data_IF_741321444050
#
_entry.id   IF_741321444050
#
_cell.length_a   1.000
_cell.length_b   1.000
_cell.length_c   1.000
_cell.angle_alpha   90.00
_cell.angle_beta   90.00
_cell.angle_gamma   90.00
#
_symmetry.space_group_name_H-M   'P 1'
#
loop_
_entity.id
_entity.type
_entity.pdbx_description
1 polymer ?
#
# COMPACT_ATOMS: atom_id res chain seq x y z
N UNK A 1 -0.97 0.41 24.27
CA UNK A 1 -1.26 0.07 22.90
C UNK A 1 -1.16 1.01 21.62
N UNK A 2 -0.19 1.38 20.56
CA UNK A 2 0.03 2.64 20.10
C UNK A 2 -1.26 1.90 18.64
N UNK A 3 -1.86 3.35 18.46
CA UNK A 3 -2.78 2.74 17.22
C UNK A 3 -2.12 2.64 15.77
N UNK A 4 -2.40 1.63 15.18
CA UNK A 4 -0.93 1.66 13.66
C UNK A 4 -1.51 2.43 12.69
N UNK A 5 -0.61 3.01 12.53
CA UNK A 5 -0.76 4.01 11.72
C UNK A 5 -1.19 3.50 10.06
N UNK A 6 -2.45 4.35 9.79
CA UNK A 6 -3.01 3.78 9.08
C UNK A 6 -2.12 4.91 7.94
N UNK A 7 -2.11 4.18 6.39
CA UNK A 7 -1.96 4.78 5.30
C UNK A 7 -2.71 5.04 4.22
N UNK A 8 -2.96 5.86 3.19
CA UNK A 8 -3.86 5.85 2.37
C UNK A 8 -2.77 5.90 1.39
N UNK A 9 -3.85 5.94 0.28
CA UNK A 9 -3.56 5.66 -0.94
C UNK A 9 -1.94 6.48 -1.54
N UNK A 10 -2.14 7.76 -1.31
CA UNK A 10 -0.89 8.52 -1.27
C UNK A 10 -0.07 8.44 -0.36
N UNK A 11 -0.29 8.07 0.71
CA UNK A 11 1.10 8.20 1.67
C UNK A 11 1.63 6.54 1.18
N UNK A 12 1.56 5.56 0.74
CA UNK A 12 2.04 4.48 0.00
C UNK A 12 2.18 4.55 -1.15
N UNK A 13 2.07 5.89 -1.94
CA UNK A 13 2.30 5.90 -3.18
C UNK A 13 3.58 7.01 -2.81
N UNK A 14 4.05 7.97 -1.92
CA UNK A 14 4.96 8.17 -1.53
C UNK A 14 6.10 7.58 -1.26
N UNK A 15 5.84 6.34 -0.12
CA UNK A 15 6.46 5.38 0.35
C UNK A 15 7.08 4.54 -0.77
N UNK A 16 6.27 3.82 -1.81
CA UNK A 16 6.72 3.32 -2.99
C UNK A 16 7.82 4.32 -3.70
N UNK A 17 7.51 5.77 -3.98
CA UNK A 17 7.65 6.71 -4.82
C UNK A 17 7.33 6.29 -6.00
N UNK A 18 6.40 5.82 -6.42
CA UNK A 18 4.95 5.72 -7.35
C UNK A 18 3.92 6.67 -7.47
N UNK A 19 2.80 7.04 -8.58
CA UNK A 19 1.49 7.86 -8.57
C UNK A 19 0.93 6.84 -7.87
N UNK A 20 0.21 7.73 -7.26
CA UNK A 20 -1.27 7.04 -6.48
C UNK A 20 -2.31 6.37 -7.19
N UNK A 21 -2.45 6.64 -8.81
CA UNK A 21 -2.85 5.65 -10.06
C UNK A 21 -2.30 4.35 -10.06
N UNK A 22 -0.89 4.17 -9.40
CA UNK A 22 -0.31 3.20 -9.47
C UNK A 22 -0.43 2.30 -8.19
N UNK A 23 -0.82 2.69 -7.18
CA UNK A 23 -1.18 1.86 -5.89
C UNK A 23 -2.39 1.72 -5.90
N UNK A 24 -3.80 2.58 -6.88
CA UNK A 24 -4.65 1.49 -7.30
C UNK A 24 -4.53 0.20 -8.00
N UNK A 25 -3.92 0.95 -8.64
CA UNK A 25 -3.63 -0.86 -9.47
C UNK A 25 -3.15 -1.64 -8.90
N UNK A 26 -2.03 -1.57 -7.64
CA UNK A 26 -1.66 -2.34 -7.11
C UNK A 26 -2.91 -3.19 -5.89
N UNK A 27 -3.83 -2.18 -5.58
CA UNK A 27 -4.17 -2.64 -4.74
C UNK A 27 -5.25 -3.35 -5.52
N UNK A 28 -5.70 -3.60 -6.63
CA UNK A 28 -6.67 -4.58 -7.49
C UNK A 28 -5.85 -5.98 -7.28
N UNK A 29 -4.68 -6.15 -7.20
CA UNK A 29 -3.70 -7.72 -7.05
C UNK A 29 -3.88 -8.48 -6.12
N UNK A 30 -4.26 -9.97 -5.86
CA UNK A 30 -4.26 -10.32 -4.95
C UNK A 30 -3.04 -10.68 -3.81
N UNK A 31 -1.86 -9.95 -4.68
CA UNK A 31 -0.84 -9.87 -3.82
C UNK A 31 -0.38 -8.46 -2.84
N UNK A 32 -1.16 -7.86 -2.80
CA UNK A 32 -1.46 -6.48 -2.71
C UNK A 32 -2.35 -6.55 -0.86
N UNK A 33 -1.67 -6.01 0.10
CA UNK A 33 -2.58 -6.33 1.49
C UNK A 33 -3.08 -5.76 1.46
N UNK A 34 -4.50 -6.76 1.89
CA UNK A 34 -5.46 -6.01 2.27
C UNK A 34 -6.21 -4.68 2.92
N UNK A 35 -7.02 -4.36 2.72
CA UNK A 35 -7.25 -2.99 3.23
C UNK A 35 -7.83 -3.13 4.52
N UNK A 36 -7.47 -2.53 5.66
CA UNK A 36 -7.61 -2.57 6.75
C UNK A 36 -9.33 -1.64 7.66
N UNK A 37 -9.49 -0.52 6.64
CA UNK A 37 -10.72 -0.45 5.73
C UNK A 37 -10.87 1.02 4.67
N UNK A 38 -12.37 1.68 4.80
CA UNK A 38 -12.16 2.54 3.44
C UNK A 38 -12.77 3.89 4.47
N UNK A 39 -12.05 4.67 4.05
CA UNK A 39 -12.19 6.08 4.18
C UNK A 39 -12.99 6.98 3.52
N UNK A 40 -14.44 7.08 3.53
CA UNK A 40 -15.28 7.28 2.28
C UNK A 40 -14.69 6.59 0.82
N UNK A 41 -14.17 6.90 -0.34
CA UNK A 41 -14.30 6.52 -1.65
C UNK A 41 -12.47 5.93 -1.56
N UNK A 42 -11.73 6.10 -0.36
CA UNK A 42 -9.98 5.62 -0.14
C UNK A 42 -10.03 4.79 0.84
N UNK A 43 -9.20 3.96 -0.04
CA UNK A 43 -8.82 2.29 1.06
C UNK A 43 -7.69 2.78 1.68
N UNK A 44 -7.21 2.29 2.98
CA UNK A 44 -6.53 2.87 3.96
C UNK A 44 -6.07 1.23 4.03
N UNK A 45 -4.75 1.35 4.70
CA UNK A 45 -3.97 -0.33 5.10
C UNK A 45 -3.13 0.47 6.07
N UNK A 46 -2.64 -0.84 7.08
CA UNK A 46 -2.03 -0.71 7.95
C UNK A 46 -0.42 -0.25 7.78
N UNK A 47 0.18 0.13 7.92
CA UNK A 47 1.88 0.76 7.64
C UNK A 47 2.69 -0.67 8.15
N UNK A 48 2.26 -1.50 8.89
CA UNK A 48 3.16 -3.03 8.75
C UNK A 48 2.56 -3.29 7.64
N UNK A 49 1.51 -4.29 7.44
CA UNK A 49 1.21 -4.79 6.12
C UNK A 49 1.26 -4.26 4.97
N UNK A 50 1.65 -3.24 4.41
CA UNK A 50 2.22 -2.43 3.36
C UNK A 50 3.66 -2.38 3.58
N UNK A 51 4.32 -2.12 4.60
CA UNK A 51 6.00 -2.54 4.81
C UNK A 51 6.38 -4.02 4.92
N UNK A 52 5.43 -4.74 5.00
CA UNK A 52 5.85 -5.89 5.08
C UNK A 52 6.09 -6.99 3.31
N UNK A 53 4.60 -6.35 2.73
CA UNK A 53 4.47 -6.53 1.26
C UNK A 53 5.48 -5.72 0.79
N UNK A 54 6.08 -4.72 0.73
CA UNK A 54 7.10 -3.93 0.35
C UNK A 54 8.61 -4.59 0.51
N UNK A 55 8.59 -5.31 1.50
CA UNK A 55 9.85 -6.42 2.01
C UNK A 55 9.77 -7.79 1.08
N UNK A 56 8.54 -8.34 0.61
CA UNK A 56 8.41 -9.36 0.37
C UNK A 56 8.25 -8.98 -1.12
N UNK A 57 7.61 -7.91 -1.95
CA UNK A 57 7.23 -8.37 -3.22
C UNK A 57 8.43 -6.69 -4.04
N UNK A 58 8.73 -6.28 -3.40
CA UNK A 58 9.82 -4.53 -4.09
C UNK A 58 9.48 -4.79 -5.34
N UNK A 59 8.69 -3.78 -5.96
CA UNK A 59 8.38 -3.88 -7.48
C UNK A 59 9.34 -2.97 -8.14
N UNK A 60 10.50 -2.61 -6.96
CA UNK A 60 11.75 -2.41 -7.89
C UNK A 60 12.49 -3.03 -8.24
N UNK A 61 12.30 -5.01 -8.29
CA UNK A 61 13.16 -6.19 -8.87
C UNK A 61 12.43 -6.58 -10.12
N UNK A 62 11.13 -6.03 -10.55
CA UNK A 62 10.75 -6.52 -11.18
C UNK A 62 10.51 -5.90 -12.70
N UNK A 63 11.15 -5.47 -13.05
CA UNK A 63 11.70 -4.47 -14.18
C UNK A 63 13.06 -4.71 -14.11
N UNK A 64 13.50 -6.07 -14.77
CA UNK A 64 15.15 -6.30 -15.35
C UNK A 64 14.80 -7.13 -16.49
#
# INVERSE_FOLDING_TARGET
MGIPKLWTSKDVAGRLKVSSERVRQLSHRDDFPEPVGEVGHIRVWAENDVEEWIAKNRPDKADG
#
